data_IF_512094832822
#
_entry.id   IF_512094832822
#
_cell.length_a   1.000
_cell.length_b   1.000
_cell.length_c   1.000
_cell.angle_alpha   90.00
_cell.angle_beta   90.00
_cell.angle_gamma   90.00
#
_symmetry.space_group_name_H-M   'P 1'
#
loop_
_entity.id
_entity.type
_entity.pdbx_description
1 polymer ?
#
# COMPACT_ATOMS: atom_id res chain seq x y z
N UNK A 1 7.58 3.09 5.42
CA UNK A 1 8.28 1.46 5.23
C UNK A 1 7.16 0.75 3.79
N UNK A 2 8.17 0.45 3.02
CA UNK A 2 7.61 -0.45 1.54
C UNK A 2 7.46 -1.72 1.39
N UNK A 3 6.34 -2.29 1.45
CA UNK A 3 6.02 -3.90 1.40
C UNK A 3 4.84 -3.78 -0.11
N UNK A 4 5.37 -4.86 -0.67
CA UNK A 4 4.48 -5.69 -1.55
C UNK A 4 3.49 -6.75 -0.92
N UNK A 5 2.11 -6.84 -1.54
CA UNK A 5 1.04 -7.51 -1.37
C UNK A 5 0.10 -7.36 -2.25
N UNK A 6 -0.56 -8.59 -2.09
CA UNK A 6 -1.44 -9.15 -3.19
C UNK A 6 -2.70 -9.05 -2.37
N UNK A 7 -3.67 -8.78 -3.23
CA UNK A 7 -5.35 -8.73 -2.83
C UNK A 7 -6.06 -8.60 -3.83
N UNK A 8 -7.51 -9.59 -4.17
CA UNK A 8 -8.05 -10.17 -5.04
C UNK A 8 -7.25 -10.57 -6.42
N UNK A 9 -6.05 -11.30 -6.62
CA UNK A 9 -5.06 -11.63 -7.56
C UNK A 9 -4.02 -10.71 -7.99
N UNK A 10 -4.37 -9.47 -7.18
CA UNK A 10 -3.92 -8.38 -8.42
C UNK A 10 -2.65 -8.05 -7.32
N UNK A 11 -1.35 -7.50 -7.62
CA UNK A 11 -0.57 -6.93 -6.92
C UNK A 11 -0.45 -5.56 -6.81
N UNK A 12 -0.02 -5.15 -5.72
CA UNK A 12 -0.25 -3.92 -4.75
C UNK A 12 1.12 -3.58 -4.29
N UNK A 13 1.78 -2.26 -4.20
CA UNK A 13 2.71 -1.77 -3.56
C UNK A 13 2.49 -1.02 -2.22
N UNK A 14 2.12 -1.12 -1.11
CA UNK A 14 2.23 -0.51 -0.32
C UNK A 14 3.28 0.87 0.30
N UNK A 15 3.35 1.65 0.69
CA UNK A 15 4.08 2.82 0.95
C UNK A 15 3.86 3.73 1.79
N UNK A 16 3.79 3.52 3.14
CA UNK A 16 3.23 4.02 4.59
C UNK A 16 4.07 5.04 5.37
N UNK A 17 4.01 5.96 5.97
CA UNK A 17 4.59 6.96 6.94
C UNK A 17 4.18 7.33 7.78
N UNK A 18 5.24 7.55 9.18
CA UNK A 18 3.85 8.06 10.35
C UNK A 18 3.70 7.13 11.31
N UNK A 19 3.02 7.13 11.95
CA UNK A 19 2.70 6.26 13.11
C UNK A 19 1.09 5.43 13.17
N UNK A 20 0.84 4.55 13.76
CA UNK A 20 -0.21 3.89 13.57
C UNK A 20 -1.12 4.69 13.92
N UNK A 21 -2.91 4.81 13.33
CA UNK A 21 -3.67 5.66 12.77
C UNK A 21 -3.59 7.16 12.25
N UNK A 22 -2.35 7.11 12.57
CA UNK A 22 -1.75 9.05 11.71
C UNK A 22 -0.71 8.48 10.65
N UNK A 23 -0.99 7.66 10.06
CA UNK A 23 0.14 7.77 8.91
C UNK A 23 -0.68 8.15 7.75
N UNK A 24 0.01 8.65 6.28
CA UNK A 24 0.14 8.89 5.07
C UNK A 24 0.53 7.67 4.39
N UNK A 25 -0.44 6.83 3.54
CA UNK A 25 -0.43 5.39 3.14
C UNK A 25 -1.17 5.71 1.41
N UNK A 26 -0.27 5.25 0.81
CA UNK A 26 0.20 5.24 -0.59
C UNK A 26 -0.17 3.72 -1.13
N UNK A 27 -1.01 3.12 -1.97
CA UNK A 27 -0.50 1.86 -2.89
C UNK A 27 -0.62 2.39 -4.50
N UNK A 28 0.30 1.40 -4.86
CA UNK A 28 0.64 1.38 -6.54
C UNK A 28 0.05 0.08 -7.03
N UNK A 29 -0.78 0.00 -8.24
CA UNK A 29 -1.03 -1.30 -8.79
C UNK A 29 0.27 -1.94 -9.50
N UNK A 30 0.76 -2.71 -9.16
CA UNK A 30 1.68 -3.53 -10.81
C UNK A 30 1.32 -4.69 -11.46
N UNK A 31 0.95 -4.51 -12.16
CA UNK A 31 0.56 -5.54 -13.60
C UNK A 31 1.35 -6.66 -13.75
N UNK A 32 0.50 -7.18 -14.60
CA UNK A 32 0.68 -8.56 -15.16
C UNK A 32 2.03 -8.41 -15.88
N UNK A 33 2.74 -7.40 -16.22
CA UNK A 33 4.08 -7.17 -17.20
C UNK A 33 5.11 -6.34 -15.92
N UNK A 34 4.65 -6.34 -14.82
CA UNK A 34 5.60 -5.47 -13.43
C UNK A 34 5.40 -4.06 -14.11
N UNK A 35 4.84 -3.44 -14.95
CA UNK A 35 4.21 -2.14 -15.15
C UNK A 35 3.89 -1.36 -14.20
N UNK A 36 3.86 -0.73 -13.36
CA UNK A 36 3.81 0.47 -12.41
C UNK A 36 2.25 0.91 -13.04
N UNK A 37 0.84 0.71 -12.46
CA UNK A 37 -0.67 1.56 -13.04
C UNK A 37 -0.64 1.93 -12.33
N UNK A 38 -2.28 2.50 -11.82
CA UNK A 38 -3.01 3.26 -11.69
C UNK A 38 -2.54 3.33 -9.77
N UNK A 39 -2.63 4.99 -9.10
CA UNK A 39 -2.13 5.18 -7.58
C UNK A 39 -3.47 5.03 -6.94
N UNK A 40 -3.40 4.93 -5.48
CA UNK A 40 -4.86 5.77 -4.57
C UNK A 40 -3.95 5.96 -2.69
N UNK A 41 -4.11 6.83 -2.88
CA UNK A 41 -2.92 7.80 -0.92
C UNK A 41 -4.50 8.15 -0.36
N UNK A 42 -4.05 7.82 0.79
CA UNK A 42 -5.13 8.85 1.65
C UNK A 42 -3.70 9.02 3.08
N UNK A 43 -4.26 10.33 3.25
CA UNK A 43 -3.59 11.19 4.57
C UNK A 43 -4.51 11.02 5.92
N UNK A 44 -4.53 10.03 6.60
CA UNK A 44 -4.77 9.56 7.63
C UNK A 44 -4.73 10.94 9.18
N UNK A 45 -3.68 11.50 9.06
CA UNK A 45 -3.96 12.93 9.65
C UNK A 45 -4.78 14.09 9.58
N UNK A 46 -4.99 13.94 8.64
CA UNK A 46 -5.99 15.22 7.62
C UNK A 46 -7.25 14.58 6.99
N UNK A 47 -7.66 13.86 6.63
CA UNK A 47 -8.34 13.44 6.04
C UNK A 47 -9.57 12.45 7.04
N UNK A 48 -10.56 12.69 7.01
CA UNK A 48 -11.53 11.59 7.89
C UNK A 48 -11.77 10.46 7.58
N UNK A 49 -11.19 9.97 8.42
CA UNK A 49 -10.95 8.23 8.41
C UNK A 49 -10.95 7.48 10.20
N UNK A 50 -11.30 6.42 9.69
CA UNK A 50 -11.27 5.41 11.06
C UNK A 50 -9.77 5.62 11.59
N UNK A 51 -9.36 6.11 12.37
CA UNK A 51 -7.68 6.12 13.27
C UNK A 51 -7.81 5.07 13.55
N UNK A 52 -8.69 3.86 14.23
CA UNK A 52 -8.30 2.67 14.91
C UNK A 52 -8.65 1.00 14.03
N UNK A 53 -8.45 1.59 12.50
CA UNK A 53 -8.74 0.65 11.60
C UNK A 53 -7.35 0.13 11.13
N UNK A 54 -6.75 -0.83 11.08
CA UNK A 54 -5.74 -1.82 11.14
C UNK A 54 -4.96 -1.24 9.74
N UNK A 55 -4.18 -1.00 9.22
CA UNK A 55 -3.55 -0.60 8.10
C UNK A 55 -3.56 -1.48 7.00
N UNK A 56 -3.84 -2.92 7.19
CA UNK A 56 -4.72 -3.79 6.24
C UNK A 56 -5.92 -3.47 5.57
N UNK A 57 -6.90 -3.12 6.58
CA UNK A 57 -8.05 -2.43 6.01
C UNK A 57 -8.48 -1.35 5.43
N UNK A 58 -7.21 -0.42 5.37
CA UNK A 58 -7.01 0.78 5.36
C UNK A 58 -6.30 0.54 3.44
N UNK A 59 -5.64 -0.60 3.54
CA UNK A 59 -4.53 -0.72 2.02
C UNK A 59 -5.95 -1.40 1.06
N UNK A 60 -6.77 -2.43 1.74
CA UNK A 60 -8.16 -2.89 1.10
C UNK A 60 -8.90 -1.52 0.43
N UNK A 61 -9.66 -0.86 1.45
CA UNK A 61 -10.08 -0.08 0.97
C UNK A 61 -9.51 0.97 -0.15
N UNK A 62 -8.04 1.12 -0.53
CA UNK A 62 -7.66 2.01 -1.47
C UNK A 62 -7.59 1.70 -2.53
N UNK A 63 -7.27 -0.28 -1.93
CA UNK A 63 -7.22 -1.53 -3.42
C UNK A 63 -8.87 -1.01 -4.34
N UNK A 64 -10.39 -1.22 -3.42
CA UNK A 64 -11.32 -1.23 -3.73
C UNK A 64 -11.24 0.39 -4.49
N UNK A 65 -11.10 1.78 -4.34
CA UNK A 65 -11.05 2.76 -4.54
C UNK A 65 -10.40 2.57 -5.99
N UNK A 66 -9.33 1.78 -5.83
CA UNK A 66 -8.36 2.58 -7.00
C UNK A 66 -8.89 1.29 -8.14
N UNK A 67 -9.21 0.15 -8.05
CA UNK A 67 -9.69 -0.76 -8.53
C UNK A 67 -11.05 -1.58 -8.40
N UNK A 68 -12.38 -0.63 -8.41
CA UNK A 68 -14.01 -1.15 -8.00
C UNK A 68 -14.21 -2.65 -8.41
N UNK A 69 -13.67 -2.92 -9.86
CA UNK A 69 -13.73 -3.97 -10.14
C UNK A 69 -12.79 -4.95 -10.29
N UNK A 70 -12.12 -5.62 -9.50
CA UNK A 70 -11.05 -6.13 -9.91
C UNK A 70 -11.59 -7.60 -10.43
N UNK A 71 -11.15 -7.80 -12.28
CA UNK A 71 -11.75 -8.94 -13.02
C UNK A 71 -11.44 -9.82 -12.83
N UNK A 72 -11.28 -11.35 -12.94
CA UNK A 72 -10.90 -12.71 -12.18
C UNK A 72 -10.62 -13.13 -11.15
N UNK A 73 -11.32 -12.21 -9.70
CA UNK A 73 -10.68 -12.31 -8.89
C UNK A 73 -11.33 -13.59 -8.25
N UNK A 74 -10.85 -14.31 -7.45
CA UNK A 74 -11.41 -15.77 -6.56
C UNK A 74 -11.75 -14.84 -4.85
N UNK A 75 -12.80 -15.05 -4.81
CA UNK A 75 -13.40 -14.35 -3.63
C UNK A 75 -12.62 -15.33 -2.08
N UNK A 76 -12.18 -16.11 -2.44
CA UNK A 76 -11.48 -17.32 -1.52
C UNK A 76 -10.09 -16.89 -1.06
N UNK A 77 -9.68 -15.79 -1.65
CA UNK A 77 -8.29 -15.33 -2.06
C UNK A 77 -8.26 -13.70 -0.91
N UNK A 78 -7.71 -14.08 0.39
CA UNK A 78 -8.09 -12.80 0.99
C UNK A 78 -6.37 -12.29 1.00
N UNK A 79 -6.26 -10.26 0.86
CA UNK A 79 -5.28 -10.22 1.74
C UNK A 79 -4.38 -10.73 1.89
N UNK A 80 -2.99 -10.72 1.07
CA UNK A 80 -1.61 -11.60 2.00
C UNK A 80 0.00 -10.71 1.22
N UNK A 81 0.21 -10.47 2.44
CA UNK A 81 2.01 -9.81 2.36
C UNK A 81 2.86 -10.80 1.77
N UNK A 82 3.31 -10.21 0.65
CA UNK A 82 4.02 -10.88 -0.30
C UNK A 82 5.45 -10.89 0.02
N UNK A 83 6.10 -12.26 -0.30
CA UNK A 83 7.81 -12.18 0.98
C UNK A 83 8.40 -11.60 -0.30
N UNK A 84 8.16 -10.37 -0.75
CA UNK A 84 8.58 -9.96 -2.45
C UNK A 84 9.56 -8.98 -1.88
N UNK A 85 10.63 -8.73 -2.23
CA UNK A 85 11.75 -7.80 -2.34
C UNK A 85 11.72 -6.44 -1.90
N UNK A 86 12.26 -6.38 -0.05
CA UNK A 86 11.64 -5.42 0.10
C UNK A 86 13.06 -4.17 -0.34
N UNK A 87 12.19 -3.54 -1.67
CA UNK A 87 13.32 -3.06 -2.48
C UNK A 87 14.00 -1.76 -2.28
N UNK A 88 13.02 -0.59 -0.86
CA UNK A 88 14.07 0.28 -0.67
C UNK A 88 13.85 0.31 0.72
N UNK A 89 14.71 0.00 2.02
CA UNK A 89 14.59 0.24 3.16
C UNK A 89 14.94 1.54 2.97
N UNK A 90 13.67 2.79 2.71
CA UNK A 90 13.99 4.58 3.02
C UNK A 90 14.75 4.65 4.22
N UNK A 91 15.31 5.36 3.92
CA UNK A 91 16.43 5.61 4.59
C UNK A 91 15.70 6.81 6.01
N UNK A 92 15.44 6.82 7.08
CA UNK A 92 15.36 7.78 7.45
C UNK A 92 16.10 9.36 6.96
N UNK A 93 15.52 10.41 6.77
CA UNK A 93 16.29 11.43 6.34
C UNK A 93 17.21 11.90 7.01
N UNK A 94 18.27 11.33 7.38
CA UNK A 94 19.58 11.32 7.84
C UNK A 94 20.11 12.06 6.46
N UNK A 95 20.21 12.55 5.80
CA UNK A 95 21.83 13.62 5.03
C UNK A 95 22.63 13.77 5.82
N UNK A 96 23.72 12.38 5.35
CA UNK A 96 24.84 12.50 6.25
C UNK A 96 25.53 13.78 5.57
N UNK A 97 25.65 14.74 5.95
CA UNK A 97 26.44 15.88 5.77
C UNK A 97 28.32 15.34 6.35
N UNK A 98 28.82 15.23 5.21
CA UNK A 98 30.07 14.57 5.08
C UNK A 98 30.77 15.23 3.46
N UNK A 99 31.79 15.78 3.51
CA UNK A 99 32.59 16.44 4.32
C UNK A 99 33.74 17.41 3.84
#
# INVERSE_FOLDING_TARGET
>A
MVREFEYKGEIFRATWHGIAGHEEVFILHIDKNDEEGGEASIDRMTEENDTRAPLEDILVMLCERLIPEIEGHDPAVPFAWRDGKTLFNVHNGLQALGH
#
